data_IF_936352307575
#
_entry.id   IF_936352307575
#
_cell.length_a   1.000
_cell.length_b   1.000
_cell.length_c   1.000
_cell.angle_alpha   90.00
_cell.angle_beta   90.00
_cell.angle_gamma   90.00
#
_symmetry.space_group_name_H-M   'P 1'
#
loop_
_entity.id
_entity.type
_entity.pdbx_description
1 polymer ?
#
# COMPACT_ATOMS: atom_id res chain seq x y z
N UNK A 1 -40.73 -3.61 -23.46
CA UNK A 1 -40.25 -2.64 -22.67
C UNK A 1 -38.68 -3.17 -22.02
N UNK A 2 -38.03 -2.24 -22.85
CA UNK A 2 -36.60 -2.14 -23.02
C UNK A 2 -36.32 -0.91 -21.95
N UNK A 3 -35.50 -0.81 -20.50
CA UNK A 3 -35.45 -0.03 -20.04
C UNK A 3 -34.03 -0.06 -19.45
N UNK A 4 -33.18 0.91 -20.02
CA UNK A 4 -31.89 1.14 -19.46
C UNK A 4 -32.24 2.16 -18.37
N UNK A 5 -31.23 1.09 -17.28
CA UNK A 5 -30.97 2.10 -15.94
C UNK A 5 -29.90 0.74 -15.94
N UNK A 6 -27.99 1.20 -15.73
CA UNK A 6 -27.31 2.13 -15.24
C UNK A 6 -28.52 3.15 -14.60
N UNK A 7 -27.65 2.50 -13.47
CA UNK A 7 -27.34 3.15 -12.15
C UNK A 7 -26.55 2.93 -11.17
N UNK A 8 -25.35 2.82 -11.78
CA UNK A 8 -24.04 2.88 -10.73
C UNK A 8 -24.40 4.36 -9.90
N UNK A 9 -24.58 4.10 -8.33
CA UNK A 9 -24.66 5.26 -7.58
C UNK A 9 -23.79 6.05 -7.84
N UNK A 10 -23.84 7.62 -7.64
CA UNK A 10 -23.12 9.00 -7.30
C UNK A 10 -23.29 9.04 -5.83
N UNK A 11 -21.32 8.84 -6.07
CA UNK A 11 -20.99 8.90 -4.80
C UNK A 11 -19.99 7.52 -4.14
N UNK A 12 -20.00 6.37 -4.99
CA UNK A 12 -18.83 5.46 -5.13
C UNK A 12 -17.68 5.94 -5.40
N UNK A 13 -17.11 6.68 -4.92
CA UNK A 13 -15.68 7.39 -5.43
C UNK A 13 -14.36 6.21 -4.80
N UNK A 14 -14.90 5.24 -5.78
CA UNK A 14 -13.47 3.98 -5.46
C UNK A 14 -13.65 2.57 -4.82
N UNK A 15 -13.77 1.54 -5.24
CA UNK A 15 -14.31 0.12 -4.96
C UNK A 15 -12.91 -0.28 -4.24
N UNK A 16 -12.45 -0.57 -2.96
CA UNK A 16 -11.78 -0.55 -1.98
C UNK A 16 -10.38 -1.89 -2.76
N UNK A 17 -9.31 -0.91 -3.11
CA UNK A 17 -8.27 -1.35 -4.48
C UNK A 17 -7.53 -0.26 -4.53
N UNK A 18 -7.55 0.81 -3.06
CA UNK A 18 -6.39 2.36 -3.52
C UNK A 18 -5.16 1.74 -3.34
N UNK A 19 -4.35 1.07 -4.72
CA UNK A 19 -3.30 1.22 -4.60
C UNK A 19 -2.01 2.40 -4.60
N UNK A 20 -1.99 2.29 -3.50
CA UNK A 20 -1.27 4.04 -2.80
C UNK A 20 -0.67 3.27 -1.91
N UNK A 21 -1.04 1.95 -1.05
CA UNK A 21 0.24 1.53 -0.17
C UNK A 21 0.97 0.22 -0.70
N UNK A 22 2.65 0.97 -1.79
CA UNK A 22 2.77 -0.42 -1.87
C UNK A 22 3.84 -0.63 -0.41
N UNK A 23 4.09 -1.72 -0.71
CA UNK A 23 5.72 -2.30 0.15
C UNK A 23 6.35 -1.99 -0.54
N UNK A 24 7.13 -1.17 0.27
CA UNK A 24 8.43 0.04 -0.26
C UNK A 24 9.25 -0.80 0.68
N UNK A 25 10.93 -0.97 -0.01
CA UNK A 25 12.02 -1.17 0.55
C UNK A 25 12.29 -0.67 1.85
N UNK A 26 12.61 -1.28 3.11
CA UNK A 26 12.79 -0.22 4.26
C UNK A 26 13.80 0.57 3.89
N UNK A 27 13.62 2.26 4.10
CA UNK A 27 15.05 3.05 3.65
C UNK A 27 16.02 2.79 5.10
N UNK A 28 15.33 1.97 6.67
CA UNK A 28 16.70 1.93 7.10
C UNK A 28 17.41 0.70 7.82
N UNK A 29 16.91 -0.14 6.78
CA UNK A 29 17.72 -1.59 6.95
C UNK A 29 18.17 -2.03 5.18
N UNK A 30 17.46 -1.20 4.13
CA UNK A 30 17.62 -1.35 2.87
C UNK A 30 17.46 -2.93 2.56
N UNK A 31 15.75 -2.75 3.07
CA UNK A 31 15.10 -4.54 2.79
C UNK A 31 15.67 -5.35 3.20
N UNK A 32 17.08 -5.49 3.77
CA UNK A 32 17.49 -6.44 4.96
C UNK A 32 16.88 -7.23 5.94
N UNK A 33 16.11 -6.15 6.60
CA UNK A 33 15.41 -6.87 7.55
C UNK A 33 16.14 -6.69 9.02
N UNK A 34 17.74 -6.08 8.72
CA UNK A 34 18.41 -6.34 10.02
C UNK A 34 18.62 -5.08 10.00
N UNK A 35 19.35 -4.43 11.30
CA UNK A 35 20.54 -3.42 11.30
C UNK A 35 21.21 -3.27 12.36
N UNK A 36 22.25 -3.06 12.60
CA UNK A 36 23.03 -3.36 13.82
C UNK A 36 23.18 -5.13 14.03
N UNK A 37 23.15 -6.08 13.78
CA UNK A 37 22.86 -7.47 13.95
C UNK A 37 21.69 -7.46 14.71
N UNK A 38 20.98 -6.63 14.88
CA UNK A 38 19.23 -7.00 15.43
C UNK A 38 18.53 -7.22 14.55
N UNK A 39 16.98 -7.50 14.90
CA UNK A 39 15.64 -7.25 13.74
C UNK A 39 15.46 -5.65 13.92
N UNK A 40 14.94 -5.79 12.43
CA UNK A 40 15.21 -3.96 12.06
C UNK A 40 13.54 -3.68 13.18
N UNK A 41 13.60 -2.60 13.67
CA UNK A 41 12.90 -2.15 14.27
C UNK A 41 11.66 -0.87 13.61
N UNK A 42 12.61 -0.53 12.38
CA UNK A 42 11.29 0.23 11.54
C UNK A 42 10.61 -0.59 10.91
N UNK A 43 10.80 -1.87 10.20
CA UNK A 43 9.51 -2.94 9.75
C UNK A 43 9.78 -4.03 10.99
N UNK A 44 9.68 -4.21 11.87
CA UNK A 44 9.60 -5.50 12.81
C UNK A 44 10.12 -6.95 11.90
N UNK A 45 11.35 -6.95 11.15
CA UNK A 45 12.55 -7.89 10.69
C UNK A 45 11.84 -7.62 9.49
N UNK A 46 10.50 -7.86 8.50
CA UNK A 46 10.05 -7.73 7.59
C UNK A 46 10.88 -7.25 5.90
N UNK A 47 11.64 -6.69 6.31
CA UNK A 47 12.39 -5.68 5.67
C UNK A 47 11.74 -4.76 4.84
N UNK A 48 10.20 -5.10 4.73
CA UNK A 48 9.63 -3.87 3.56
C UNK A 48 8.63 -3.19 4.88
N UNK A 49 8.23 -1.88 4.52
CA UNK A 49 7.44 -1.30 4.77
C UNK A 49 6.22 -0.78 4.14
N UNK A 50 5.27 -0.53 4.71
CA UNK A 50 3.50 0.22 4.19
C UNK A 50 4.28 1.35 4.09
N UNK A 51 4.38 1.87 2.90
CA UNK A 51 4.41 3.36 2.74
C UNK A 51 3.50 3.66 1.54
N UNK A 52 2.72 5.12 1.54
CA UNK A 52 2.77 5.23 0.89
C UNK A 52 2.93 5.72 -0.76
N UNK A 53 3.20 5.06 -1.79
CA UNK A 53 3.79 5.02 -3.06
C UNK A 53 3.53 6.22 -3.48
N UNK A 54 3.47 7.00 -2.88
CA UNK A 54 3.19 8.62 -3.93
C UNK A 54 4.20 8.91 -4.55
N UNK A 55 4.73 8.47 -6.21
CA UNK A 55 5.58 8.15 -7.45
C UNK A 55 5.60 9.83 -7.73
N UNK A 56 6.54 10.93 -7.07
CA UNK A 56 6.80 12.06 -7.40
C UNK A 56 7.53 12.28 -8.96
#
# INVERSE_FOLDING_TARGET
>A
MTNNSDEAKPGDEVPPGTGQSGEAVCPRCDGSGRVKGGECPACGGTGTVTALVGDA
#
